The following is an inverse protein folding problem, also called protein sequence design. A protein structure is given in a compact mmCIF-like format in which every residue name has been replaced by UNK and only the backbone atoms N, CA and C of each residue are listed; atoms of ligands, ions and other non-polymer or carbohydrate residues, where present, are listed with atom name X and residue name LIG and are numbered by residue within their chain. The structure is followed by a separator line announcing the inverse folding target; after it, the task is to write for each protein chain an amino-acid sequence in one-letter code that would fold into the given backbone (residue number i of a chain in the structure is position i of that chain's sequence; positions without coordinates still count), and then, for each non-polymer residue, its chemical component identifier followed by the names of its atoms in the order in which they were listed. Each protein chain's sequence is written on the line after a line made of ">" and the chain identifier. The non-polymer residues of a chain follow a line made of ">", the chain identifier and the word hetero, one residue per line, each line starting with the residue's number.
data_IF_254682746426
#
_entry.id   IF_254682746426
#
_cell.length_a   1.000
_cell.length_b   1.000
_cell.length_c   1.000
_cell.angle_alpha   90.00
_cell.angle_beta   90.00
_cell.angle_gamma   90.00
#
_symmetry.space_group_name_H-M   'P 1'
#
loop_
_entity.id
_entity.type
_entity.pdbx_description
1 polymer ?
#
# COMPACT_ATOMS: atom_id res chain seq x y z
N UNK A 1 -8.71 -63.58 -48.10
CA UNK A 1 -8.09 -62.97 -46.86
C UNK A 1 -7.37 -61.37 -46.35
N UNK A 2 -8.68 -61.02 -45.76
CA UNK A 2 -8.79 -59.33 -45.68
C UNK A 2 -7.54 -59.10 -44.71
N UNK A 3 -6.64 -58.51 -45.02
CA UNK A 3 -5.61 -57.94 -43.62
C UNK A 3 -6.39 -56.97 -43.12
N UNK A 4 -6.74 -56.76 -42.47
CA UNK A 4 -7.62 -55.78 -41.47
C UNK A 4 -6.37 -54.99 -40.52
N UNK A 5 -5.78 -54.12 -41.45
CA UNK A 5 -4.81 -53.41 -40.33
C UNK A 5 -5.40 -52.36 -39.71
N UNK A 6 -5.56 -52.70 -38.36
CA UNK A 6 -6.43 -51.80 -37.59
C UNK A 6 -5.29 -50.59 -37.02
N UNK A 7 -5.70 -49.25 -37.58
CA UNK A 7 -5.24 -48.44 -37.70
C UNK A 7 -5.49 -48.16 -36.13
N UNK A 8 -4.78 -48.68 -34.96
CA UNK A 8 -4.66 -47.56 -33.70
C UNK A 8 -4.36 -46.30 -33.76
N UNK A 9 -5.46 -45.18 -33.93
CA UNK A 9 -5.00 -43.61 -34.11
C UNK A 9 -4.27 -43.80 -32.37
N UNK A 10 -3.32 -43.74 -32.02
CA UNK A 10 -2.58 -43.40 -30.86
C UNK A 10 -3.13 -41.62 -30.49
N UNK A 11 -4.17 -41.40 -29.83
CA UNK A 11 -4.55 -39.93 -29.47
C UNK A 11 -3.89 -39.59 -28.64
N UNK A 12 -2.36 -39.12 -28.67
CA UNK A 12 -1.37 -38.30 -27.35
C UNK A 12 -2.44 -37.16 -27.33
N UNK A 13 -3.24 -37.61 -25.87
CA UNK A 13 -3.75 -36.25 -25.73
C UNK A 13 -2.52 -35.86 -25.35
N UNK A 14 -2.14 -34.94 -25.56
CA UNK A 14 -0.79 -33.61 -24.94
C UNK A 14 -1.75 -32.91 -23.65
N UNK A 15 -1.73 -33.37 -22.60
CA UNK A 15 -2.65 -32.77 -21.42
C UNK A 15 -0.79 -31.68 -20.96
N UNK A 16 -1.13 -30.58 -21.95
CA UNK A 16 -0.42 -29.37 -21.58
C UNK A 16 -0.49 -29.03 -19.73
N UNK A 17 0.11 -29.14 -19.39
CA UNK A 17 -0.26 -29.05 -17.37
C UNK A 17 -0.23 -27.36 -18.16
N UNK A 18 -1.49 -26.94 -17.66
CA UNK A 18 -1.98 -25.53 -17.65
C UNK A 18 -1.20 -25.51 -16.12
N UNK A 19 -0.09 -24.45 -16.16
CA UNK A 19 0.14 -23.89 -15.20
C UNK A 19 -0.38 -23.25 -14.36
N UNK A 20 -1.35 -23.03 -13.72
CA UNK A 20 -2.06 -22.04 -13.27
C UNK A 20 -1.18 -20.77 -12.80
N UNK A 21 -0.39 -20.33 -13.21
CA UNK A 21 -0.29 -19.19 -12.85
C UNK A 21 -0.64 -18.36 -11.71
N UNK A 22 -0.20 -18.90 -10.15
CA UNK A 22 -0.69 -17.95 -9.40
C UNK A 22 -0.76 -16.56 -9.83
N UNK A 23 -1.99 -16.08 -9.82
CA UNK A 23 -2.16 -14.71 -10.59
C UNK A 23 -1.81 -14.35 -8.88
N UNK A 24 -0.09 -13.45 -8.58
CA UNK A 24 0.20 -12.83 -7.86
C UNK A 24 -0.83 -11.42 -7.92
N UNK A 25 -2.40 -11.82 -7.17
CA UNK A 25 -3.26 -10.85 -6.98
C UNK A 25 -2.17 -9.29 -6.71
N UNK A 26 -2.24 -8.39 -7.70
CA UNK A 26 -1.58 -7.40 -7.71
C UNK A 26 -2.30 -6.42 -6.57
N UNK A 27 -1.86 -6.39 -5.21
CA UNK A 27 -2.03 -5.80 -4.14
C UNK A 27 -1.04 -4.14 -3.99
N UNK A 28 -1.59 -3.43 -4.49
CA UNK A 28 -0.81 -2.30 -4.69
C UNK A 28 -0.69 -1.61 -3.92
N UNK A 29 -1.82 -1.70 -2.69
CA UNK A 29 -1.95 -0.91 -1.42
C UNK A 29 -1.66 -1.79 -0.42
N UNK A 30 -0.64 -2.53 -0.48
CA UNK A 30 -0.17 -3.70 0.55
C UNK A 30 1.28 -3.05 0.96
N UNK A 31 2.03 -2.49 1.18
CA UNK A 31 3.27 -2.07 0.92
C UNK A 31 3.78 -1.07 2.01
N UNK A 32 5.12 -0.93 2.05
CA UNK A 32 6.00 -0.27 2.86
C UNK A 32 6.28 0.53 1.70
N UNK A 33 6.25 1.77 2.25
CA UNK A 33 7.01 3.00 0.68
C UNK A 33 7.78 4.19 1.57
N UNK A 34 8.84 4.52 0.77
CA UNK A 34 9.64 5.29 1.40
C UNK A 34 9.83 6.50 0.66
N UNK A 35 10.10 7.49 1.45
CA UNK A 35 9.86 9.20 1.14
C UNK A 35 11.78 9.22 1.63
N UNK A 36 12.93 9.17 0.99
CA UNK A 36 14.18 9.96 1.63
C UNK A 36 14.73 11.01 1.79
N UNK A 37 13.85 12.06 1.20
CA UNK A 37 14.08 13.67 1.47
C UNK A 37 13.83 14.07 2.63
N UNK A 38 12.91 13.52 3.10
CA UNK A 38 11.87 13.82 4.20
C UNK A 38 12.08 12.82 5.51
N UNK A 39 12.66 11.77 4.87
CA UNK A 39 12.66 10.70 6.04
C UNK A 39 12.10 10.09 6.28
N UNK A 40 10.76 9.88 5.84
CA UNK A 40 9.23 9.68 6.24
C UNK A 40 8.90 8.14 5.30
N UNK A 41 7.67 7.20 5.53
CA UNK A 41 7.27 6.44 5.22
C UNK A 41 6.34 5.67 5.45
N UNK A 42 5.62 5.52 4.47
CA UNK A 42 4.49 4.86 4.88
C UNK A 42 4.31 3.18 5.03
N UNK A 43 3.85 2.86 6.20
CA UNK A 43 3.28 1.33 6.40
C UNK A 43 1.87 1.55 5.85
N UNK A 44 1.29 0.61 4.85
CA UNK A 44 -0.09 0.46 4.17
C UNK A 44 -0.49 -1.28 4.86
N UNK A 45 -1.67 -1.67 4.77
CA UNK A 45 -2.65 -3.11 4.44
C UNK A 45 -3.55 -2.03 4.27
N UNK A 46 -4.60 -2.08 2.88
CA UNK A 46 -5.40 -1.18 2.59
C UNK A 46 -6.55 -2.01 2.61
N UNK A 47 -6.40 -3.80 2.34
CA UNK A 47 -7.13 -4.46 1.89
C UNK A 47 -7.51 -5.13 3.46
N UNK A 48 -6.64 -5.82 4.45
CA UNK A 48 -6.61 -6.43 5.71
C UNK A 48 -6.86 -4.82 6.58
N UNK A 49 -6.26 -4.54 6.44
CA UNK A 49 -6.74 -3.33 7.94
C UNK A 49 -6.13 -3.35 8.94
N UNK A 50 -4.89 -4.32 8.61
CA UNK A 50 -4.45 -4.95 9.93
C UNK A 50 -3.30 -4.64 10.59
N UNK A 51 -2.90 -3.39 10.64
CA UNK A 51 -1.86 -2.35 10.53
C UNK A 51 -1.75 -2.09 12.19
N UNK A 52 -0.94 -2.79 13.46
CA UNK A 52 -1.04 -2.11 15.02
C UNK A 52 -0.08 -0.60 15.11
N UNK A 53 -0.54 0.21 14.92
CA UNK A 53 -0.07 1.51 14.97
C UNK A 53 0.86 1.67 16.36
N UNK A 54 2.06 1.78 16.07
CA UNK A 54 2.97 2.11 17.72
C UNK A 54 2.57 3.13 18.19
N UNK A 55 2.20 2.68 19.62
CA UNK A 55 1.84 3.94 20.55
C UNK A 55 -0.15 4.38 20.04
N UNK A 56 -0.36 3.70 19.73
CA UNK A 56 -1.74 3.67 19.13
C UNK A 56 -2.85 2.42 19.40
N UNK A 57 -2.52 1.82 20.43
CA UNK A 57 -3.44 0.97 20.67
C UNK A 57 -4.73 0.94 20.88
N UNK A 58 -5.22 1.99 21.53
CA UNK A 58 -6.59 2.15 21.52
C UNK A 58 -7.30 1.91 20.22
N UNK A 59 -6.68 2.79 19.05
CA UNK A 59 -7.57 2.33 17.54
C UNK A 59 -7.71 1.57 17.18
N UNK A 60 -6.83 -0.23 18.15
CA UNK A 60 -7.07 -1.52 17.39
C UNK A 60 -6.02 -1.48 16.18
N UNK A 61 -6.17 -2.25 15.03
CA UNK A 61 -5.84 -2.33 14.05
C UNK A 61 -6.50 -1.25 12.74
N UNK A 62 -5.38 -0.81 11.93
CA UNK A 62 -5.82 0.41 11.14
C UNK A 62 -5.09 0.04 9.78
N UNK A 63 -5.99 1.05 9.02
CA UNK A 63 -5.16 0.72 7.57
C UNK A 63 -3.49 1.07 7.24
N UNK A 64 -3.19 1.65 7.63
CA UNK A 64 -1.52 1.81 8.36
C UNK A 64 -1.30 3.08 8.38
N UNK A 65 -0.26 3.78 8.80
CA UNK A 65 0.20 5.23 9.49
C UNK A 65 1.54 5.43 8.26
N UNK A 66 1.85 6.67 8.64
CA UNK A 66 3.16 7.70 8.06
C UNK A 66 3.49 7.60 9.05
N UNK A 67 5.09 7.44 9.08
CA UNK A 67 6.05 7.58 10.28
C UNK A 67 7.12 8.15 10.01
N UNK A 68 7.65 9.08 10.84
CA UNK A 68 9.00 9.65 10.42
C UNK A 68 10.76 8.42 10.91
N UNK A 69 11.30 8.15 10.29
CA UNK A 69 12.35 7.28 10.87
C UNK A 69 12.95 7.86 11.97
N UNK A 70 13.39 6.68 12.65
CA UNK A 70 14.26 6.97 13.73
C UNK A 70 13.60 8.29 15.47
N UNK A 71 12.30 8.18 14.73
CA UNK A 71 11.24 9.06 15.45
C UNK A 71 9.45 8.26 16.08
N UNK A 72 9.57 8.03 17.24
CA UNK A 72 8.40 7.41 16.79
C UNK A 72 7.22 8.14 17.14
N UNK A 73 7.03 9.12 16.44
CA UNK A 73 6.09 10.21 16.24
C UNK A 73 5.19 9.73 14.86
N UNK A 74 4.21 9.92 14.83
CA UNK A 74 2.72 8.98 13.72
C UNK A 74 2.05 9.72 13.23
N UNK A 75 1.49 9.57 11.86
CA UNK A 75 0.36 9.78 11.65
C UNK A 75 -0.52 8.55 10.89
N UNK A 76 -1.83 8.21 12.22
CA UNK A 76 -2.16 6.80 11.86
C UNK A 76 -3.51 7.51 10.44
N UNK A 77 -3.72 6.34 9.47
CA UNK A 77 -4.63 5.99 8.82
C UNK A 77 -5.68 5.66 9.32
N UNK A 78 -6.79 6.35 9.44
CA UNK A 78 -8.12 6.01 10.50
C UNK A 78 -8.60 5.53 9.59
N UNK A 79 -9.07 5.39 7.98
CA UNK A 79 -9.99 5.09 7.07
C UNK A 79 -9.16 5.45 5.98
N UNK A 80 -9.98 4.55 5.07
CA UNK A 80 -9.53 4.39 3.65
C UNK A 80 -10.50 4.02 2.72
N UNK A 81 -10.90 4.65 1.39
CA UNK A 81 -11.65 4.23 0.18
C UNK A 81 -10.77 3.76 -0.86
N UNK A 82 -10.86 2.87 -1.48
CA UNK A 82 -9.84 2.96 -2.78
C UNK A 82 -10.41 3.07 -4.26
N UNK A 83 -10.31 3.86 -5.13
CA UNK A 83 -10.81 3.48 -6.56
C UNK A 83 -9.64 3.44 -7.64
N UNK A 84 -9.43 1.75 -7.84
CA UNK A 84 -8.41 1.86 -8.91
C UNK A 84 -7.30 1.99 -8.20
N UNK A 85 -6.59 2.78 -9.00
CA UNK A 85 -5.23 3.59 -8.50
C UNK A 85 -4.77 4.53 -7.87
N UNK A 86 -6.31 5.06 -6.94
CA UNK A 86 -6.16 6.01 -6.09
C UNK A 86 -6.94 5.42 -4.83
N UNK A 87 -6.39 5.65 -3.45
CA UNK A 87 -6.87 5.98 -2.24
C UNK A 87 -6.97 7.29 -2.02
N UNK A 88 -8.09 7.56 -1.23
CA UNK A 88 -8.51 8.32 -0.19
C UNK A 88 -8.66 7.86 1.24
N UNK A 89 -7.47 8.72 1.80
CA UNK A 89 -7.51 8.97 2.93
C UNK A 89 -7.97 9.71 4.12
N UNK A 90 -7.88 9.00 5.60
CA UNK A 90 -8.35 10.19 6.29
C UNK A 90 -6.97 9.91 7.65
N UNK A 91 -6.32 10.79 8.17
CA UNK A 91 -5.36 10.49 8.70
C UNK A 91 -5.31 11.68 9.52
N UNK A 92 -4.87 11.00 11.33
CA UNK A 92 -4.92 11.73 12.37
C UNK A 92 -3.46 12.03 12.88
N UNK A 93 -3.39 13.29 13.52
CA UNK A 93 -1.73 13.06 14.09
C UNK A 93 -1.94 12.25 15.28
N UNK A 94 -0.27 11.82 15.88
CA UNK A 94 -0.11 11.09 17.10
C UNK A 94 -0.69 11.42 18.22
N UNK A 95 -1.75 12.79 18.54
CA UNK A 95 -1.99 13.40 19.68
C UNK A 95 -3.56 13.22 19.20
N UNK A 96 -4.29 12.92 17.88
CA UNK A 96 -5.34 13.53 17.74
C UNK A 96 -6.18 14.42 17.43
N UNK A 97 -5.25 15.31 17.92
CA UNK A 97 -5.65 17.28 17.94
C UNK A 97 -5.85 17.69 16.26
N UNK A 98 -5.20 16.75 15.40
CA UNK A 98 -5.30 17.44 13.92
C UNK A 98 -5.81 15.98 12.98
N UNK A 99 -6.38 16.47 11.91
CA UNK A 99 -7.30 15.63 11.33
C UNK A 99 -6.89 16.23 9.36
N UNK A 100 -6.58 15.52 8.71
CA UNK A 100 -5.99 15.54 7.43
C UNK A 100 -6.86 14.34 6.31
N UNK A 101 -7.41 14.91 5.48
CA UNK A 101 -7.51 14.03 4.14
C UNK A 101 -6.91 14.27 3.17
N UNK A 102 -6.31 13.03 2.56
CA UNK A 102 -5.31 12.62 1.58
C UNK A 102 -5.63 11.98 0.94
N UNK A 103 -4.86 11.67 -0.17
CA UNK A 103 -4.82 11.33 -1.90
C UNK A 103 -3.69 10.29 -1.93
N UNK A 104 -3.70 9.15 -2.02
CA UNK A 104 -2.57 8.41 -2.45
C UNK A 104 -2.71 7.59 -3.81
N UNK A 105 -1.76 7.94 -4.86
CA UNK A 105 -2.27 7.61 -6.10
C UNK A 105 -0.87 6.60 -6.75
N UNK A 106 -1.21 5.60 -6.65
CA UNK A 106 0.01 4.65 -7.77
C UNK A 106 0.80 4.55 -8.68
N UNK A 107 1.43 5.81 -9.27
CA UNK A 107 1.72 6.07 -10.35
C UNK A 107 2.00 5.18 -11.63
N UNK A 108 2.88 4.01 -11.01
CA UNK A 108 3.51 2.50 -11.48
C UNK A 108 3.92 1.71 -10.49
N UNK A 109 4.15 0.84 -10.91
CA UNK A 109 4.89 -0.79 -9.47
C UNK A 109 5.60 -0.21 -8.64
N UNK A 110 6.42 1.29 -8.75
CA UNK A 110 7.41 1.29 -7.34
C UNK A 110 7.02 2.67 -7.15
N UNK A 111 6.13 3.76 -7.82
CA UNK A 111 6.11 5.06 -7.22
C UNK A 111 4.74 5.26 -7.01
N UNK A 112 4.68 5.61 -6.00
CA UNK A 112 3.61 6.44 -5.12
C UNK A 112 3.58 7.90 -4.68
N UNK A 113 2.05 8.55 -4.88
CA UNK A 113 2.11 10.15 -4.88
C UNK A 113 1.03 10.64 -3.66
N UNK A 114 1.53 10.92 -2.25
CA UNK A 114 0.69 11.77 -1.39
C UNK A 114 0.62 13.03 -1.76
N UNK A 115 -1.10 12.69 -1.83
CA UNK A 115 -1.76 14.89 -1.95
C UNK A 115 -1.94 15.02 -1.06
N UNK A 116 -1.64 16.02 -0.09
CA UNK A 116 -2.60 16.68 1.24
C UNK A 116 -3.90 17.22 1.00
N UNK A 117 -4.89 17.37 1.55
CA UNK A 117 -6.35 17.85 0.96
C UNK A 117 -6.78 18.50 1.71
N UNK A 118 -7.53 18.37 2.30
CA UNK A 118 -8.58 19.83 3.59
C UNK A 118 -8.03 19.18 4.96
N UNK A 119 -7.86 19.85 5.98
CA UNK A 119 -7.51 19.99 7.28
C UNK A 119 -6.40 20.23 7.57
N UNK A 120 -5.54 19.74 8.11
CA UNK A 120 -4.09 20.14 8.67
C UNK A 120 -3.27 19.71 8.07
N UNK A 121 -1.97 20.60 7.89
CA UNK A 121 -0.69 20.37 7.30
C UNK A 121 0.09 18.85 7.84
N UNK A 122 0.78 17.87 6.95
CA UNK A 122 1.32 16.89 7.61
C UNK A 122 2.93 18.07 8.06
N UNK A 123 3.17 17.53 9.50
CA UNK A 123 4.26 17.82 10.04
C UNK A 123 4.55 16.78 10.90
N UNK A 124 6.11 16.61 10.94
CA UNK A 124 7.09 15.66 11.70
C UNK A 124 8.10 16.29 12.17
N UNK A 125 8.57 15.66 13.49
CA UNK A 125 9.89 15.79 14.30
C UNK A 125 11.16 15.86 13.37
N UNK A 126 11.79 17.24 13.29
CA UNK A 126 13.04 16.77 12.69
C UNK A 126 14.12 18.03 13.14
N UNK A 127 14.82 17.66 14.11
CA UNK A 127 16.03 17.83 14.86
C UNK A 127 15.21 18.61 15.92
N UNK A 128 14.29 18.19 16.62
CA UNK A 128 13.44 18.69 17.96
C UNK A 128 12.87 20.64 17.39
N UNK A 129 12.82 19.89 16.14
CA UNK A 129 11.39 21.36 15.81
C UNK A 129 10.42 20.42 14.63
N UNK A 130 9.36 20.73 14.25
CA UNK A 130 8.72 20.57 13.82
C UNK A 130 8.75 21.41 12.19
N UNK A 131 8.39 19.92 11.38
CA UNK A 131 8.79 20.45 9.41
C UNK A 131 8.00 19.93 9.12
N UNK A 132 7.23 21.16 8.15
CA UNK A 132 5.64 20.85 7.17
C UNK A 132 6.64 19.80 6.19
N UNK A 133 5.58 19.13 5.93
CA UNK A 133 5.42 18.31 4.37
C UNK A 133 5.09 19.13 3.31
N UNK A 134 5.59 19.19 2.21
CA UNK A 134 5.05 19.88 1.27
C UNK A 134 3.62 19.01 0.74
N UNK A 135 2.98 19.88 -0.05
CA UNK A 135 1.79 19.32 -0.49
C UNK A 135 1.69 17.95 -1.51
N UNK A 136 2.36 17.83 -1.93
CA UNK A 136 2.53 16.51 -2.65
C UNK A 136 3.90 15.92 -2.08
N UNK A 137 3.97 14.49 -1.70
CA UNK A 137 5.02 13.49 -1.97
C UNK A 137 5.27 12.37 -2.31
N UNK A 138 6.68 12.16 -2.82
CA UNK A 138 6.58 11.11 -3.51
C UNK A 138 7.09 10.04 -2.57
N UNK A 139 6.78 8.66 -3.11
CA UNK A 139 7.00 7.52 -1.89
C UNK A 139 7.78 6.76 -3.04
N UNK A 140 8.31 5.80 -2.65
CA UNK A 140 9.13 4.42 -3.46
C UNK A 140 8.75 3.52 -2.83
N UNK A 141 8.13 2.39 -3.03
CA UNK A 141 8.31 1.03 -2.89
C UNK A 141 9.40 0.23 -2.60
N UNK A 142 9.31 -0.11 -1.56
CA UNK A 142 10.68 -0.93 -1.22
C UNK A 142 10.21 -2.71 -1.51
#
# INVERSE_FOLDING_TARGET
>A
MDNKILQIAFFILLTIPVCAQKSTEDKPFLAYLINKEYSVYLRINFYEQDIKVPGQELYGPLPGYLGKEHNSFCWPIISVEVKGKKAHLQMVNDYGSEDLEATLTRQNDSIYVLKQGKGSTLKVPNNSKWQKLPPILTFKRQ
#
